data_IF_794012374367
#
_entry.id   IF_794012374367
#
_cell.length_a   1.000
_cell.length_b   1.000
_cell.length_c   1.000
_cell.angle_alpha   90.00
_cell.angle_beta   90.00
_cell.angle_gamma   90.00
#
_symmetry.space_group_name_H-M   'P 1'
#
loop_
_entity.id
_entity.type
_entity.pdbx_description
1 polymer ?
#
# COMPACT_ATOMS: atom_id res chain seq x y z
N UNK A 1 36.33 20.86 4.29
CA UNK A 1 35.13 20.74 4.34
C UNK A 1 34.22 19.82 3.58
N UNK A 2 33.82 18.94 3.89
CA UNK A 2 32.92 18.39 2.85
C UNK A 2 31.26 18.83 3.31
N UNK A 3 30.51 19.36 2.25
CA UNK A 3 29.59 19.84 2.22
C UNK A 3 28.82 18.42 3.10
N UNK A 4 27.90 18.50 4.21
CA UNK A 4 27.41 18.03 4.52
C UNK A 4 25.80 17.50 3.67
N UNK A 5 26.16 16.48 2.59
CA UNK A 5 24.92 16.38 1.85
C UNK A 5 24.30 16.02 2.77
N UNK A 6 23.14 16.71 2.57
CA UNK A 6 21.88 16.50 3.68
C UNK A 6 21.18 15.11 2.85
N UNK A 7 21.46 13.89 4.09
CA UNK A 7 20.27 12.96 3.80
C UNK A 7 19.02 13.25 2.99
N UNK A 8 18.75 13.01 1.55
CA UNK A 8 17.81 13.09 1.06
C UNK A 8 17.13 11.69 1.62
N UNK A 9 15.55 12.07 1.92
CA UNK A 9 14.64 11.27 2.10
C UNK A 9 14.94 10.57 1.00
N UNK A 10 14.40 9.13 1.50
CA UNK A 10 14.93 7.98 0.07
C UNK A 10 13.68 8.22 -1.03
N UNK A 11 12.48 9.39 -0.70
CA UNK A 11 11.71 9.28 -1.86
C UNK A 11 12.03 10.56 -2.39
N UNK A 12 13.14 11.45 -2.38
CA UNK A 12 13.49 12.50 -3.12
C UNK A 12 15.20 12.19 -4.01
N UNK A 13 15.03 11.04 -3.94
CA UNK A 13 16.70 10.54 -4.67
C UNK A 13 15.88 10.35 -6.11
N UNK A 14 17.05 10.08 -6.61
CA UNK A 14 16.64 9.24 -8.23
C UNK A 14 16.43 7.92 -8.15
N UNK A 15 16.57 7.47 -9.70
CA UNK A 15 16.01 6.30 -9.50
C UNK A 15 16.63 5.38 -8.90
N UNK A 16 16.77 4.51 -8.18
CA UNK A 16 17.60 3.38 -7.67
C UNK A 16 18.51 2.84 -8.80
N UNK A 17 19.85 2.54 -8.83
CA UNK A 17 20.54 1.84 -9.41
C UNK A 17 21.35 1.54 -8.88
N UNK A 18 22.74 0.69 -9.39
CA UNK A 18 23.98 0.37 -9.04
C UNK A 18 24.86 1.31 -8.63
N UNK A 19 24.83 2.11 -9.54
CA UNK A 19 25.71 3.64 -9.17
C UNK A 19 24.89 4.75 -7.88
N UNK A 20 23.67 4.35 -7.64
CA UNK A 20 22.24 4.88 -6.73
C UNK A 20 21.76 4.38 -5.67
N UNK A 21 22.45 3.28 -4.94
CA UNK A 21 22.07 2.44 -4.34
C UNK A 21 20.86 2.57 -3.27
N UNK A 22 19.84 1.54 -3.01
CA UNK A 22 18.88 1.76 -1.55
C UNK A 22 19.98 1.47 -0.17
N UNK A 23 20.86 1.85 0.62
CA UNK A 23 21.30 1.26 1.53
C UNK A 23 20.33 0.95 2.86
N UNK A 24 20.44 -0.24 3.15
CA UNK A 24 19.80 -0.68 4.24
C UNK A 24 20.41 -1.13 5.35
N UNK A 25 20.17 -0.46 6.24
CA UNK A 25 20.77 -1.28 8.00
C UNK A 25 19.99 -2.16 8.40
N UNK A 26 19.51 -3.33 8.83
CA UNK A 26 18.76 -4.17 9.55
C UNK A 26 19.57 -4.49 11.12
N UNK A 27 18.86 -4.02 12.16
CA UNK A 27 19.52 -4.30 13.57
C UNK A 27 19.09 -5.61 14.00
N UNK A 28 19.73 -6.83 13.71
CA UNK A 28 19.73 -8.57 13.48
C UNK A 28 19.27 -8.92 14.82
N UNK A 29 20.23 -8.23 16.28
CA UNK A 29 19.53 -8.87 17.66
C UNK A 29 17.52 -9.19 17.18
N UNK A 30 17.18 -7.76 16.94
CA UNK A 30 15.70 -7.55 17.33
C UNK A 30 14.83 -9.16 16.28
N UNK A 31 15.58 -9.24 14.80
CA UNK A 31 14.73 -10.04 14.06
C UNK A 31 15.50 -11.92 14.39
N UNK A 32 16.85 -11.87 15.28
CA UNK A 32 17.03 -12.81 15.99
C UNK A 32 15.75 -13.61 16.86
N UNK A 33 15.37 -12.28 18.17
CA UNK A 33 14.73 -12.97 18.91
C UNK A 33 13.30 -13.16 18.61
N UNK A 34 12.70 -12.52 17.32
CA UNK A 34 11.35 -12.37 16.77
C UNK A 34 11.11 -13.44 15.53
N UNK A 35 12.12 -14.17 15.05
CA UNK A 35 12.38 -14.71 14.24
C UNK A 35 11.03 -15.43 13.49
N UNK A 36 10.68 -16.30 14.04
CA UNK A 36 9.27 -17.09 14.07
C UNK A 36 8.36 -16.55 13.48
N UNK A 37 7.86 -15.00 13.77
CA UNK A 37 6.90 -14.31 13.79
C UNK A 37 7.02 -13.08 12.43
N UNK A 38 8.69 -12.97 12.26
CA UNK A 38 8.84 -12.55 11.30
C UNK A 38 9.69 -12.88 9.82
N UNK A 39 9.78 -14.60 9.92
CA UNK A 39 10.78 -15.25 9.15
C UNK A 39 9.98 -14.89 8.00
N UNK A 40 9.05 -14.84 7.23
CA UNK A 40 8.23 -14.10 6.03
C UNK A 40 9.10 -13.30 5.68
N UNK A 41 8.74 -12.02 6.44
CA UNK A 41 9.40 -10.90 5.70
C UNK A 41 10.65 -10.04 5.70
N UNK A 42 11.36 -10.90 6.69
CA UNK A 42 12.81 -11.57 6.65
C UNK A 42 13.66 -11.95 4.90
N UNK A 43 12.57 -13.54 5.10
CA UNK A 43 13.25 -13.92 3.78
C UNK A 43 13.08 -12.73 2.11
N UNK A 44 11.70 -12.14 2.36
CA UNK A 44 11.34 -10.78 1.20
C UNK A 44 12.25 -10.09 1.25
N UNK A 45 13.16 -9.83 2.10
CA UNK A 45 14.29 -8.48 2.73
C UNK A 45 15.56 -9.47 1.89
N UNK A 46 15.95 -10.43 2.16
CA UNK A 46 16.17 -11.00 1.65
C UNK A 46 16.71 -11.48 0.28
N UNK A 47 15.33 -11.28 -0.08
CA UNK A 47 15.09 -11.83 -1.87
C UNK A 47 15.46 -10.14 -2.12
N UNK A 48 14.78 -8.82 -1.60
CA UNK A 48 15.04 -7.50 -2.24
C UNK A 48 16.11 -7.09 -2.24
N UNK A 49 17.17 -7.90 -1.08
CA UNK A 49 19.14 -7.59 -0.98
C UNK A 49 19.43 -8.23 -2.38
N UNK A 50 18.83 -9.08 -2.83
CA UNK A 50 19.52 -9.46 -4.23
C UNK A 50 19.34 -8.42 -5.67
N UNK A 51 18.45 -7.67 -5.28
CA UNK A 51 18.65 -6.46 -6.48
C UNK A 51 19.62 -5.96 -6.87
N UNK A 52 20.29 -5.28 -7.76
CA UNK A 52 21.49 -5.02 -8.21
C UNK A 52 21.59 -3.58 -7.15
N UNK A 53 20.53 -2.51 -7.05
CA UNK A 53 20.31 -1.33 -6.81
C UNK A 53 20.09 -1.07 -5.17
N UNK A 54 19.85 -2.67 -4.20
CA UNK A 54 19.41 -2.61 -3.25
C UNK A 54 21.40 -3.35 -2.31
N UNK A 55 21.25 -2.44 -1.72
CA UNK A 55 22.66 -2.59 -0.30
C UNK A 55 22.05 -3.27 0.59
N UNK A 56 21.95 -4.58 1.87
CA UNK A 56 21.59 -4.52 2.69
C UNK A 56 22.79 -5.01 3.53
N UNK A 57 22.85 -4.91 4.67
CA UNK A 57 23.62 -4.72 6.51
C UNK A 57 23.05 -4.98 6.99
N UNK A 58 22.89 -7.01 7.35
CA UNK A 58 22.68 -6.88 8.66
C UNK A 58 24.09 -6.62 9.69
N UNK A 59 23.14 -6.07 10.65
CA UNK A 59 24.53 -5.37 12.24
C UNK A 59 24.94 -6.80 12.58
N UNK A 60 25.85 -6.77 13.74
CA UNK A 60 26.32 -8.16 14.20
C UNK A 60 25.25 -8.68 15.58
N UNK A 61 25.58 -9.90 15.53
CA UNK A 61 24.21 -10.26 16.59
C UNK A 61 24.51 -11.24 17.49
N UNK A 62 24.73 -10.94 18.98
CA UNK A 62 25.95 -11.88 19.84
C UNK A 62 25.13 -13.42 20.04
N UNK A 63 23.68 -13.79 19.90
CA UNK A 63 22.83 -14.64 20.18
C UNK A 63 22.26 -15.17 18.60
N UNK A 64 22.71 -15.51 17.52
CA UNK A 64 21.71 -15.75 16.54
C UNK A 64 21.07 -16.63 16.92
N UNK A 65 19.39 -16.90 16.50
CA UNK A 65 18.64 -17.67 16.27
C UNK A 65 18.79 -18.75 15.37
N UNK A 66 19.43 -19.94 15.72
CA UNK A 66 19.82 -21.07 14.57
C UNK A 66 18.94 -21.47 13.32
N UNK A 67 17.70 -21.13 13.32
CA UNK A 67 16.70 -20.58 12.27
C UNK A 67 17.37 -19.56 11.48
N UNK A 68 17.72 -18.13 11.96
CA UNK A 68 17.95 -17.14 11.23
C UNK A 68 19.43 -17.68 11.00
N UNK A 69 20.27 -17.93 11.25
CA UNK A 69 22.01 -18.90 10.57
C UNK A 69 21.48 -19.07 9.67
N UNK A 70 20.64 -20.52 9.88
CA UNK A 70 20.72 -21.38 8.47
C UNK A 70 20.05 -20.36 7.25
N UNK A 71 18.81 -19.69 7.89
CA UNK A 71 18.44 -18.53 6.64
C UNK A 71 19.74 -17.97 6.12
N UNK A 72 20.75 -17.60 6.97
CA UNK A 72 21.92 -16.71 6.13
C UNK A 72 22.90 -17.02 5.36
N UNK A 73 22.90 -18.54 5.96
CA UNK A 73 24.02 -19.68 5.25
C UNK A 73 23.21 -20.34 3.89
N UNK A 74 21.79 -20.66 4.01
CA UNK A 74 21.36 -21.10 2.83
C UNK A 74 21.12 -20.12 1.30
N UNK A 75 21.10 -18.68 2.11
CA UNK A 75 21.16 -17.78 1.22
C UNK A 75 22.83 -16.97 0.82
N UNK A 76 23.60 -17.56 1.11
CA UNK A 76 25.05 -17.09 0.82
C UNK A 76 25.23 -15.28 1.69
N UNK A 77 24.43 -15.38 2.79
CA UNK A 77 24.17 -13.56 2.95
C UNK A 77 25.78 -13.79 4.65
N UNK A 78 27.22 -12.93 4.10
CA UNK A 78 27.74 -12.69 4.91
C UNK A 78 27.35 -11.90 6.65
N UNK A 79 27.28 -12.61 7.60
CA UNK A 79 27.19 -12.18 9.06
C UNK A 79 27.84 -11.55 9.06
N UNK A 80 28.07 -9.41 9.49
CA UNK A 80 28.85 -8.74 9.66
C UNK A 80 29.34 -8.88 11.33
N UNK A 81 30.49 -8.38 11.24
CA UNK A 81 31.61 -8.83 12.69
C UNK A 81 31.61 -7.13 13.36
N UNK A 82 32.08 -7.27 14.74
CA UNK A 82 32.97 -5.97 15.01
C UNK A 82 34.20 -6.98 15.37
N UNK A 83 35.17 -6.04 15.08
CA UNK A 83 36.64 -6.12 15.19
C UNK A 83 37.52 -4.97 16.11
N UNK A 84 38.44 -5.66 16.73
CA UNK A 84 39.64 -4.54 16.69
C UNK A 84 40.42 -4.74 16.01
N UNK A 85 41.07 -3.34 15.52
CA UNK A 85 42.10 -3.17 14.66
C UNK A 85 43.08 -3.33 15.19
N UNK A 86 44.27 -3.68 14.26
CA UNK A 86 45.57 -3.67 14.52
C UNK A 86 46.44 -2.61 14.38
N UNK A 87 45.81 -1.69 14.26
CA UNK A 87 46.30 -0.15 13.70
C UNK A 87 47.16 0.28 14.96
N UNK A 88 47.84 1.27 14.45
CA UNK A 88 48.49 1.89 15.64
C UNK A 88 47.82 2.83 17.00
N UNK A 89 46.75 2.60 16.68
CA UNK A 89 45.24 3.57 17.67
C UNK A 89 44.51 2.19 17.68
N UNK A 90 43.98 2.20 18.98
CA UNK A 90 42.91 1.34 19.27
C UNK A 90 41.67 1.56 18.28
N UNK A 91 41.19 0.78 17.80
CA UNK A 91 39.54 1.28 17.27
C UNK A 91 39.22 0.09 16.64
N UNK A 92 37.98 0.38 17.22
CA UNK A 92 36.73 -1.20 16.76
C UNK A 92 36.57 -0.90 15.13
N UNK A 93 36.44 -1.69 14.46
CA UNK A 93 36.08 -1.73 12.86
C UNK A 93 34.59 -2.58 12.94
N UNK A 94 33.33 -2.17 12.09
CA UNK A 94 32.38 -3.14 11.45
C UNK A 94 33.18 -4.03 10.48
N UNK A 95 33.33 -4.85 10.48
CA UNK A 95 33.69 -5.89 9.19
C UNK A 95 32.32 -6.54 8.26
N UNK A 96 31.99 -6.24 7.30
CA UNK A 96 31.34 -7.01 6.36
C UNK A 96 31.44 -6.62 4.57
N UNK A 97 30.93 -7.93 4.14
CA UNK A 97 31.21 -7.57 2.66
C UNK A 97 32.41 -7.65 2.39
N UNK A 98 33.51 -8.42 2.75
CA UNK A 98 34.80 -7.66 2.52
C UNK A 98 35.47 -7.09 2.85
N UNK A 99 34.47 -6.01 3.49
CA UNK A 99 34.93 -4.70 3.90
C UNK A 99 35.62 -4.33 5.74
N UNK A 100 36.30 -3.88 5.19
CA UNK A 100 36.64 -3.08 6.96
C UNK A 100 36.03 -1.62 7.38
N UNK A 101 35.53 -0.83 8.26
CA UNK A 101 35.28 0.45 8.29
C UNK A 101 35.27 0.52 9.87
N UNK A 102 36.26 1.67 10.52
CA UNK A 102 36.50 2.12 11.51
C UNK A 102 35.45 3.08 12.12
N UNK A 103 34.95 2.57 12.87
CA UNK A 103 33.56 2.79 13.71
C UNK A 103 33.89 3.59 14.86
N UNK A 104 34.43 3.53 15.89
CA UNK A 104 34.63 4.27 17.17
C UNK A 104 36.69 3.87 17.53
N UNK A 105 36.62 4.96 18.44
CA UNK A 105 37.46 4.33 18.75
C UNK A 105 38.01 4.55 20.25
N UNK A 106 39.15 3.00 20.74
CA UNK A 106 38.97 2.16 21.62
C UNK A 106 38.71 0.80 21.59
N UNK A 107 38.41 -0.12 21.93
CA UNK A 107 38.94 -1.69 21.99
C UNK A 107 36.93 -2.36 22.06
N UNK A 108 37.05 -3.96 21.83
CA UNK A 108 35.68 -4.33 21.97
C UNK A 108 35.12 -4.61 23.11
N UNK A 109 36.61 -4.51 24.63
CA UNK A 109 36.12 -5.37 25.67
C UNK A 109 35.53 -3.40 26.28
N UNK A 110 35.93 -2.60 25.53
CA UNK A 110 35.21 -1.00 26.69
C UNK A 110 33.94 -1.41 25.98
N UNK A 111 33.48 -1.34 24.21
CA UNK A 111 32.02 -0.51 23.94
C UNK A 111 30.99 -1.87 23.99
N UNK A 112 32.00 -3.11 23.46
CA UNK A 112 31.17 -4.34 22.74
C UNK A 112 29.60 -4.35 23.85
N UNK A 113 29.86 -4.08 25.03
CA UNK A 113 28.42 -4.53 25.94
C UNK A 113 27.80 -3.34 26.42
N UNK A 114 28.09 -2.45 25.78
CA UNK A 114 27.29 -1.27 26.28
C UNK A 114 26.27 -0.49 24.76
N UNK A 115 25.00 -0.27 25.53
CA UNK A 115 23.88 0.17 24.78
C UNK A 115 23.50 1.52 24.96
N UNK A 116 22.93 2.49 24.12
CA UNK A 116 22.13 3.49 23.70
C UNK A 116 21.20 3.83 24.87
N UNK A 117 21.68 4.24 26.07
CA UNK A 117 19.88 3.90 26.94
C UNK A 117 19.96 2.63 27.55
N UNK A 118 18.17 2.63 27.75
CA UNK A 118 17.81 1.03 28.23
C UNK A 118 17.38 0.65 26.30
N UNK A 119 18.28 0.99 25.15
CA UNK A 119 17.84 0.66 24.27
C UNK A 119 18.30 -1.30 23.82
N UNK A 120 17.88 -1.48 22.74
CA UNK A 120 18.85 -2.81 22.43
C UNK A 120 19.54 -2.10 21.32
N UNK A 121 19.69 -1.32 20.95
CA UNK A 121 20.91 -0.86 20.35
C UNK A 121 22.28 -0.83 20.82
N UNK A 122 23.28 -0.99 20.09
CA UNK A 122 24.56 -1.52 21.12
C UNK A 122 25.04 0.44 20.43
N UNK A 123 26.08 0.76 21.12
CA UNK A 123 26.47 2.36 21.38
C UNK A 123 27.41 1.40 19.82
N UNK A 124 27.98 0.56 19.77
CA UNK A 124 28.56 0.11 18.19
C UNK A 124 28.32 0.49 17.13
N UNK A 125 26.43 -0.14 17.21
CA UNK A 125 24.93 -0.54 15.96
C UNK A 125 24.94 1.02 15.96
N UNK A 126 24.96 1.73 16.84
CA UNK A 126 24.61 3.28 16.33
C UNK A 126 25.83 3.77 15.55
N UNK A 127 27.40 3.93 16.27
CA UNK A 127 28.34 4.35 15.18
C UNK A 127 28.41 3.87 14.16
N UNK A 128 28.11 2.56 13.70
CA UNK A 128 28.09 1.76 12.46
C UNK A 128 27.42 2.45 11.74
N UNK A 129 25.62 2.88 12.18
CA UNK A 129 25.04 3.40 11.30
C UNK A 129 25.40 4.88 10.72
N UNK A 130 26.04 5.55 11.79
CA UNK A 130 26.58 6.81 11.70
C UNK A 130 27.64 7.20 10.86
N UNK A 131 28.16 6.08 10.73
CA UNK A 131 29.20 5.80 9.34
C UNK A 131 28.82 5.08 8.35
N UNK A 132 28.13 4.40 8.17
CA UNK A 132 27.68 4.08 7.07
C UNK A 132 26.65 4.78 6.44
N UNK A 133 26.24 5.92 7.17
CA UNK A 133 24.72 6.61 6.53
C UNK A 133 23.36 5.88 5.54
N UNK A 134 23.18 4.75 6.58
CA UNK A 134 22.18 4.09 5.34
C UNK A 134 20.95 5.16 4.95
N UNK A 135 19.84 5.06 4.02
CA UNK A 135 19.12 5.52 3.43
C UNK A 135 17.73 4.96 4.82
N UNK A 136 17.67 3.87 5.27
CA UNK A 136 17.28 3.28 5.90
C UNK A 136 17.50 2.57 7.13
N UNK A 137 16.82 2.72 8.78
CA UNK A 137 17.88 1.79 9.78
C UNK A 137 16.48 1.17 10.19
N UNK A 138 16.41 -0.43 9.90
CA UNK A 138 15.43 -1.42 10.02
C UNK A 138 14.97 -1.53 11.73
N UNK A 139 14.40 -1.36 12.03
CA UNK A 139 14.45 -2.12 13.63
C UNK A 139 12.72 -2.31 14.25
N UNK A 140 12.86 -2.29 15.77
CA UNK A 140 11.30 -2.34 16.57
C UNK A 140 10.72 -0.97 17.00
N UNK A 141 9.69 -0.97 16.94
CA UNK A 141 8.70 0.43 17.07
C UNK A 141 8.58 0.28 18.88
N UNK A 142 8.76 -0.66 19.13
CA UNK A 142 9.46 -0.79 20.75
C UNK A 142 9.83 -0.64 21.57
N UNK A 143 11.54 -0.48 20.28
CA UNK A 143 13.11 -0.35 21.16
C UNK A 143 12.67 1.53 21.66
N UNK A 144 13.41 1.69 22.98
CA UNK A 144 13.73 3.51 22.92
C UNK A 144 14.71 4.15 21.97
N UNK A 145 15.30 3.39 21.25
CA UNK A 145 16.27 4.00 19.98
C UNK A 145 15.39 4.46 18.92
N UNK A 146 13.86 4.17 18.95
CA UNK A 146 13.12 4.27 18.00
C UNK A 146 12.87 5.98 17.69
N UNK A 147 12.08 6.15 18.54
CA UNK A 147 12.00 7.64 18.91
C UNK A 147 13.01 8.67 19.00
N UNK A 148 14.11 8.34 18.85
CA UNK A 148 15.54 9.23 19.48
C UNK A 148 16.21 9.71 17.98
N UNK A 149 16.42 10.95 17.80
CA UNK A 149 16.99 11.96 16.45
C UNK A 149 18.31 11.49 16.63
N UNK A 150 18.83 10.55 17.40
CA UNK A 150 20.48 10.17 17.30
C UNK A 150 21.07 9.85 15.73
N UNK A 151 20.22 9.23 14.66
CA UNK A 151 20.73 8.87 13.73
C UNK A 151 19.79 9.63 12.26
N UNK A 152 21.09 9.79 11.25
CA UNK A 152 20.92 10.64 9.86
C UNK A 152 20.20 9.21 8.95
N UNK A 153 19.18 8.46 9.45
CA UNK A 153 18.70 7.52 8.77
C UNK A 153 17.08 7.81 8.83
N UNK A 154 16.60 7.19 7.98
CA UNK A 154 14.94 6.26 8.65
C UNK A 154 14.72 5.44 9.34
N UNK A 155 14.23 5.73 10.48
CA UNK A 155 13.98 4.42 11.19
C UNK A 155 12.14 3.69 10.91
N UNK A 156 12.85 2.52 11.05
CA UNK A 156 11.20 1.68 10.02
C UNK A 156 11.14 0.39 10.66
N UNK A 157 9.76 0.06 10.92
CA UNK A 157 9.62 -1.06 10.93
C UNK A 157 10.16 -2.45 9.35
N UNK A 158 10.43 -3.52 9.21
CA UNK A 158 10.65 -4.42 8.32
C UNK A 158 9.05 -4.32 7.59
N UNK A 159 7.54 -4.05 7.80
CA UNK A 159 6.12 -4.40 7.16
C UNK A 159 6.57 -2.92 6.29
N UNK A 160 7.10 -1.68 7.11
CA UNK A 160 6.96 -0.39 6.28
C UNK A 160 8.03 -0.43 5.47
N UNK A 161 8.76 -0.86 5.99
CA UNK A 161 9.97 -0.80 4.84
C UNK A 161 9.83 -2.06 3.29
N UNK A 162 9.20 -2.57 3.54
CA UNK A 162 8.99 -3.59 2.35
C UNK A 162 7.67 -2.72 1.71
N UNK A 163 6.73 -1.82 2.08
CA UNK A 163 5.88 -1.14 1.18
C UNK A 163 6.31 -0.07 0.91
N UNK A 164 7.44 0.43 1.59
CA UNK A 164 7.93 2.07 1.19
C UNK A 164 8.87 1.29 -0.28
N UNK A 165 9.63 0.14 -0.47
CA UNK A 165 10.60 -0.43 -0.99
C UNK A 165 9.63 -0.68 -2.40
N UNK A 166 8.29 -1.28 -2.31
CA UNK A 166 7.09 -1.42 -2.94
C UNK A 166 7.08 -0.20 -4.10
N UNK A 167 6.83 0.88 -3.00
CA UNK A 167 6.01 2.55 -3.43
C UNK A 167 7.41 2.80 -4.47
N UNK A 168 8.24 2.81 -3.93
CA UNK A 168 9.61 4.08 -4.64
C UNK A 168 9.77 2.80 -5.95
N UNK A 169 9.43 1.36 -5.95
CA UNK A 169 10.14 0.49 -7.30
C UNK A 169 8.74 0.99 -8.00
N UNK A 170 7.77 1.07 -7.63
CA UNK A 170 6.34 0.98 -8.97
C UNK A 170 6.35 2.34 -9.26
N UNK A 171 6.82 3.34 -8.57
CA UNK A 171 6.98 4.87 -8.96
C UNK A 171 7.86 4.89 -10.09
N UNK A 172 9.05 4.37 -10.23
CA UNK A 172 10.08 4.63 -10.95
C UNK A 172 9.88 3.56 -12.15
N UNK A 173 8.71 2.35 -12.06
CA UNK A 173 8.75 1.42 -12.91
C UNK A 173 9.60 -0.01 -13.13
N UNK A 174 10.06 -0.31 -11.80
CA UNK A 174 11.00 -1.11 -11.44
C UNK A 174 10.09 -2.56 -11.23
N UNK A 175 9.87 -3.09 -11.76
CA UNK A 175 8.90 -4.46 -11.58
C UNK A 175 9.95 -5.92 -11.45
N UNK A 176 10.02 -6.77 -10.94
CA UNK A 176 10.66 -8.09 -10.52
C UNK A 176 9.60 -9.26 -10.40
N UNK A 177 9.57 -9.87 -10.71
CA UNK A 177 8.79 -11.42 -10.07
C UNK A 177 10.01 -12.18 -9.20
N UNK A 178 10.80 -12.22 -9.18
CA UNK A 178 11.84 -12.62 -8.43
C UNK A 178 13.52 -11.60 -8.74
N UNK A 179 13.79 -11.75 -8.03
CA UNK A 179 15.23 -10.89 -7.83
C UNK A 179 16.15 -11.08 -9.46
N UNK A 180 15.97 -12.04 -10.15
CA UNK A 180 16.27 -12.61 -11.55
C UNK A 180 15.20 -12.52 -12.37
N UNK A 181 14.07 -11.97 -12.09
CA UNK A 181 13.29 -11.81 -13.27
C UNK A 181 12.33 -10.61 -13.38
N UNK A 182 12.97 -9.61 -13.94
CA UNK A 182 12.53 -8.74 -14.31
C UNK A 182 11.00 -8.62 -15.39
N UNK A 183 10.06 -8.02 -14.60
CA UNK A 183 8.74 -7.72 -15.55
C UNK A 183 8.56 -6.35 -15.88
N UNK A 184 8.76 -6.61 -17.69
CA UNK A 184 8.25 -5.41 -18.45
C UNK A 184 7.34 -4.63 -18.36
N UNK A 185 6.94 -3.48 -17.70
CA UNK A 185 5.80 -2.82 -18.15
C UNK A 185 5.36 -2.67 -16.41
N UNK A 186 3.63 -2.17 -16.20
CA UNK A 186 3.59 -1.97 -15.26
C UNK A 186 2.17 -2.84 -15.25
N UNK A 187 1.66 -3.33 -16.08
CA UNK A 187 -0.09 -3.80 -16.76
C UNK A 187 0.14 -5.21 -15.50
N UNK A 188 1.34 -5.93 -15.73
CA UNK A 188 1.23 -7.06 -14.63
C UNK A 188 0.89 -6.79 -13.30
N UNK A 189 1.90 -5.93 -12.97
CA UNK A 189 1.67 -5.19 -11.42
C UNK A 189 0.26 -4.70 -10.81
N UNK A 190 -0.65 -4.03 -11.99
CA UNK A 190 -1.70 -3.56 -11.13
C UNK A 190 -2.47 -4.64 -11.51
N UNK A 191 -2.23 -5.27 -13.02
CA UNK A 191 -3.40 -6.33 -12.96
C UNK A 191 -3.56 -7.38 -11.76
N UNK A 192 -2.59 -7.63 -11.06
CA UNK A 192 -2.19 -8.61 -9.70
C UNK A 192 -2.76 -7.99 -8.38
N UNK A 193 -2.90 -6.50 -8.78
CA UNK A 193 -3.37 -5.39 -7.61
C UNK A 193 -4.81 -5.30 -7.87
N UNK A 194 -5.63 -5.20 -9.10
CA UNK A 194 -7.08 -5.63 -8.65
C UNK A 194 -7.56 -6.80 -8.98
N UNK A 195 -6.57 -8.00 -8.77
CA UNK A 195 -6.86 -9.35 -8.93
C UNK A 195 -7.12 -9.40 -7.31
N UNK A 196 -6.14 -9.12 -6.31
CA UNK A 196 -6.14 -9.72 -5.25
C UNK A 196 -7.03 -8.46 -4.36
N UNK A 197 -7.15 -7.36 -4.36
CA UNK A 197 -8.11 -6.29 -4.04
C UNK A 197 -9.65 -6.51 -3.95
N UNK A 198 -10.03 -6.86 -5.41
CA UNK A 198 -11.12 -7.07 -6.16
C UNK A 198 -11.44 -8.15 -6.90
N UNK A 199 -11.30 -9.75 -5.92
CA UNK A 199 -11.67 -10.89 -6.20
C UNK A 199 -12.79 -10.87 -6.72
N UNK A 200 -14.08 -10.60 -6.40
CA UNK A 200 -15.36 -10.55 -6.81
C UNK A 200 -15.60 -9.76 -8.14
N UNK A 201 -14.49 -9.16 -8.81
CA UNK A 201 -14.70 -8.26 -9.85
C UNK A 201 -14.55 -9.85 -10.81
N UNK A 202 -13.45 -10.33 -10.44
CA UNK A 202 -12.47 -11.34 -11.41
C UNK A 202 -13.73 -12.40 -11.40
N UNK A 203 -14.37 -12.96 -10.14
CA UNK A 203 -15.20 -14.15 -10.15
C UNK A 203 -16.66 -13.83 -10.98
N UNK A 204 -17.53 -12.54 -10.85
CA UNK A 204 -18.24 -12.49 -11.88
C UNK A 204 -17.99 -12.10 -12.83
N UNK A 205 -17.11 -11.56 -13.14
CA UNK A 205 -16.33 -11.89 -14.88
C UNK A 205 -16.61 -12.78 -15.29
N UNK A 206 -16.06 -13.95 -14.73
CA UNK A 206 -15.65 -15.21 -15.51
C UNK A 206 -17.31 -16.01 -15.51
N UNK A 207 -18.23 -15.74 -14.23
CA UNK A 207 -19.55 -16.32 -14.14
C UNK A 207 -19.92 -15.71 -15.52
N UNK A 208 -20.33 -14.34 -15.49
CA UNK A 208 -20.56 -13.12 -16.81
C UNK A 208 -20.26 -13.87 -18.20
N UNK A 209 -19.50 -14.37 -18.35
CA UNK A 209 -18.74 -14.53 -19.44
C UNK A 209 -19.04 -15.99 -20.23
N UNK A 210 -19.34 -16.86 -19.30
CA UNK A 210 -20.23 -17.99 -19.66
C UNK A 210 -21.92 -17.61 -19.67
N UNK A 211 -22.67 -17.18 -19.57
CA UNK A 211 -23.38 -16.75 -19.32
C UNK A 211 -23.81 -15.98 -20.80
N UNK A 212 -23.11 -14.99 -21.25
CA UNK A 212 -23.46 -14.23 -21.94
C UNK A 212 -23.16 -14.52 -23.33
N UNK A 213 -23.23 -15.46 -23.55
CA UNK A 213 -23.40 -16.33 -24.91
C UNK A 213 -24.13 -15.94 -25.98
N UNK A 214 -25.35 -15.35 -25.14
CA UNK A 214 -26.34 -14.64 -26.61
C UNK A 214 -26.02 -13.14 -27.13
N UNK A 215 -25.31 -12.98 -28.10
CA UNK A 215 -25.60 -11.64 -28.86
C UNK A 215 -25.81 -10.76 -28.26
N UNK A 216 -25.06 -9.75 -27.36
CA UNK A 216 -24.62 -9.03 -27.18
C UNK A 216 -23.45 -8.02 -27.43
N UNK A 217 -24.09 -7.54 -28.63
CA UNK A 217 -23.12 -6.54 -29.71
C UNK A 217 -21.85 -5.85 -28.92
N UNK A 218 -20.51 -5.46 -28.61
CA UNK A 218 -19.76 -4.88 -28.62
C UNK A 218 -20.52 -3.30 -27.71
N UNK A 219 -20.54 -3.31 -26.61
CA UNK A 219 -19.69 -2.86 -25.48
C UNK A 219 -18.64 -3.43 -24.42
N UNK A 220 -17.66 -2.31 -24.41
CA UNK A 220 -16.60 -2.87 -23.45
C UNK A 220 -17.47 -3.34 -22.50
N UNK A 221 -17.57 -4.54 -21.85
CA UNK A 221 -18.60 -5.57 -21.10
C UNK A 221 -17.94 -4.51 -19.37
N UNK A 222 -19.34 -3.67 -18.98
CA UNK A 222 -19.16 -3.48 -17.92
C UNK A 222 -18.16 -3.76 -16.81
N UNK A 223 -18.13 -5.07 -16.92
CA UNK A 223 -16.62 -6.15 -16.35
C UNK A 223 -15.46 -5.05 -16.51
N UNK A 224 -15.45 -5.47 -17.76
CA UNK A 224 -13.87 -4.15 -18.58
C UNK A 224 -13.62 -2.94 -18.21
N UNK A 225 -15.05 -2.37 -18.02
CA UNK A 225 -14.86 -1.24 -18.09
C UNK A 225 -14.92 -0.31 -16.66
N UNK A 226 -15.31 -1.39 -15.95
CA UNK A 226 -14.77 -1.22 -14.36
C UNK A 226 -13.44 -2.44 -13.78
N UNK A 227 -13.30 -3.08 -13.90
CA UNK A 227 -11.66 -3.14 -14.15
C UNK A 227 -10.51 -2.43 -14.56
N UNK A 228 -11.09 -1.42 -15.22
CA UNK A 228 -10.25 -0.52 -16.29
C UNK A 228 -10.09 0.62 -14.80
N UNK A 229 -11.35 0.91 -14.10
CA UNK A 229 -11.55 1.78 -13.71
C UNK A 229 -10.58 1.75 -12.44
N UNK A 230 -10.14 0.05 -11.85
CA UNK A 230 -9.65 -0.23 -10.52
C UNK A 230 -8.10 -0.36 -10.41
N UNK A 231 -8.25 -1.00 -12.03
CA UNK A 231 -6.58 -0.52 -11.88
C UNK A 231 -5.95 0.59 -12.06
N UNK A 232 -6.88 1.86 -12.90
CA UNK A 232 -6.15 3.43 -12.95
C UNK A 232 -6.44 4.15 -10.73
N UNK A 233 -7.62 3.66 -10.12
CA UNK A 233 -7.47 3.80 -8.85
C UNK A 233 -6.10 3.54 -8.34
N UNK A 234 -5.66 1.95 -8.37
CA UNK A 234 -4.29 1.51 -7.76
C UNK A 234 -3.49 2.38 -8.39
N UNK A 235 -3.46 2.74 -9.35
CA UNK A 235 -2.43 3.51 -10.18
C UNK A 235 -2.24 5.23 -9.22
N UNK A 236 -3.79 5.67 -8.82
CA UNK A 236 -3.50 6.54 -8.42
C UNK A 236 -3.42 6.73 -7.28
N UNK A 237 -3.17 5.51 -6.10
CA UNK A 237 -2.77 5.68 -5.13
C UNK A 237 -1.63 5.43 -4.79
N UNK A 238 -0.92 4.24 -5.70
CA UNK A 238 0.56 4.64 -5.94
C UNK A 238 1.06 5.89 -5.98
N UNK A 239 0.64 6.56 -6.33
CA UNK A 239 1.08 7.98 -6.69
C UNK A 239 0.93 8.92 -5.71
N UNK A 240 -0.26 9.32 -4.74
CA UNK A 240 -0.42 9.36 -3.94
C UNK A 240 0.46 9.15 -2.34
N UNK A 241 0.58 7.56 -2.03
CA UNK A 241 1.89 7.30 -1.48
C UNK A 241 3.14 7.39 -1.84
N UNK A 242 3.80 7.75 -3.05
CA UNK A 242 4.83 8.45 -3.19
C UNK A 242 5.04 9.51 -3.07
N UNK A 243 4.33 10.66 -3.25
CA UNK A 243 4.49 12.04 -3.45
C UNK A 243 4.09 12.42 -1.87
N UNK A 244 3.40 11.92 -1.00
CA UNK A 244 3.30 11.62 0.95
C UNK A 244 4.37 11.31 0.97
N UNK A 245 5.53 10.30 0.50
CA UNK A 245 6.20 10.54 0.88
C UNK A 245 7.84 11.22 1.00
N UNK A 246 7.92 11.86 0.24
CA UNK A 246 8.57 13.05 -0.13
C UNK A 246 8.45 13.67 0.63
N UNK A 247 9.50 14.74 0.82
CA UNK A 247 9.99 16.00 1.59
C UNK A 247 8.40 16.86 1.27
N UNK A 248 7.54 17.49 2.06
CA UNK A 248 6.41 18.06 1.71
C UNK A 248 6.98 19.61 1.36
N UNK A 249 6.57 19.77 0.44
CA UNK A 249 6.31 20.49 -0.48
C UNK A 249 4.83 21.28 -0.77
N UNK A 250 5.11 22.95 -1.51
CA UNK A 250 3.80 22.39 -2.31
C UNK A 250 3.59 21.54 -3.59
N UNK A 251 4.86 21.81 -4.58
CA UNK A 251 4.69 20.44 -5.50
C UNK A 251 4.28 19.27 -5.56
N UNK A 252 4.86 18.65 -4.44
CA UNK A 252 4.18 17.11 -3.36
C UNK A 252 3.19 17.31 -3.19
N UNK A 253 2.25 18.48 -2.22
CA UNK A 253 1.40 18.62 -2.01
C UNK A 253 0.02 18.78 -3.60
N UNK A 254 0.31 19.60 -4.48
CA UNK A 254 -0.69 19.82 -5.43
C UNK A 254 -0.51 18.34 -6.34
N UNK A 255 0.65 17.95 -6.18
CA UNK A 255 1.02 16.20 -6.79
C UNK A 255 0.00 15.15 -6.32
N UNK A 256 -0.39 15.36 -5.13
CA UNK A 256 -1.26 14.54 -4.52
C UNK A 256 -2.84 15.10 -4.56
N UNK A 257 -3.10 16.21 -4.20
CA UNK A 257 -4.04 16.77 -4.79
C UNK A 257 -4.77 16.00 -5.86
N UNK A 258 -4.21 16.74 -7.01
CA UNK A 258 -4.35 16.15 -8.25
C UNK A 258 -4.41 14.42 -8.68
N UNK A 259 -3.71 13.66 -8.05
CA UNK A 259 -4.35 12.58 -7.85
C UNK A 259 -5.09 11.80 -7.17
N UNK A 260 -5.63 12.51 -5.99
CA UNK A 260 -6.63 11.86 -5.00
C UNK A 260 -8.01 12.95 -5.95
N UNK A 261 -7.99 13.69 -6.65
CA UNK A 261 -8.93 14.10 -7.68
C UNK A 261 -9.30 13.62 -8.61
N UNK A 262 -8.38 12.74 -9.27
CA UNK A 262 -8.39 11.87 -10.27
C UNK A 262 -9.35 10.52 -9.97
N UNK A 263 -8.12 10.51 -8.76
CA UNK A 263 -8.77 8.95 -8.20
C UNK A 263 -10.54 8.82 -7.43
N UNK A 264 -10.98 9.83 -6.76
CA UNK A 264 -12.37 10.26 -6.71
C UNK A 264 -13.18 9.87 -8.10
N UNK A 265 -13.12 10.60 -9.17
CA UNK A 265 -13.70 10.66 -9.74
C UNK A 265 -13.92 9.10 -11.17
N UNK A 266 -12.31 8.32 -10.22
CA UNK A 266 -12.30 7.15 -10.95
C UNK A 266 -13.35 5.97 -10.16
N UNK A 267 -13.38 6.21 -8.53
CA UNK A 267 -14.02 5.87 -7.62
C UNK A 267 -15.52 5.56 -7.62
N UNK A 268 -16.02 7.19 -7.89
CA UNK A 268 -17.86 7.48 -8.65
C UNK A 268 -17.74 6.59 -9.70
N UNK A 269 -17.28 6.79 -10.56
CA UNK A 269 -17.31 5.92 -11.90
C UNK A 269 -17.59 3.82 -11.70
N UNK A 270 -16.64 3.70 -10.83
CA UNK A 270 -16.41 2.55 -10.20
C UNK A 270 -18.10 2.31 -9.64
N UNK A 271 -18.71 3.08 -9.15
CA UNK A 271 -19.61 2.51 -7.93
C UNK A 271 -21.21 3.22 -9.53
N UNK A 272 -20.58 3.72 -10.44
CA UNK A 272 -21.81 3.78 -11.08
C UNK A 272 -21.35 2.54 -12.24
N UNK A 273 -20.26 2.25 -12.29
CA UNK A 273 -20.22 0.59 -13.26
C UNK A 273 -21.00 -0.43 -12.37
N UNK A 274 -20.89 -0.56 -11.03
CA UNK A 274 -21.67 -1.52 -10.40
C UNK A 274 -23.08 -1.23 -10.28
N UNK A 275 -23.64 -0.36 -10.77
CA UNK A 275 -25.42 -0.36 -11.01
C UNK A 275 -25.22 -0.56 -12.23
N UNK A 276 -24.17 -0.42 -12.63
CA UNK A 276 -24.62 -0.79 -14.47
C UNK A 276 -24.95 -2.41 -14.65
N UNK A 277 -23.47 -3.17 -13.96
CA UNK A 277 -23.82 -4.24 -13.64
C UNK A 277 -25.17 -4.83 -13.36
N UNK A 278 -25.28 -4.44 -12.25
CA UNK A 278 -26.59 -5.24 -11.42
C UNK A 278 -27.96 -5.08 -12.32
N UNK A 279 -27.64 -3.49 -13.20
CA UNK A 279 -29.29 -2.90 -13.78
C UNK A 279 -29.27 -4.31 -15.23
N UNK A 280 -28.37 -4.86 -15.59
CA UNK A 280 -27.84 -5.38 -16.71
C UNK A 280 -28.15 -7.06 -16.05
N UNK A 281 -27.57 -7.37 -15.16
CA UNK A 281 -27.54 -8.69 -14.52
C UNK A 281 -29.74 -8.61 -14.49
N UNK A 282 -30.19 -7.81 -13.53
CA UNK A 282 -31.43 -8.16 -13.57
C UNK A 282 -32.40 -7.44 -14.52
N UNK A 283 -31.89 -6.66 -15.40
CA UNK A 283 -32.93 -6.47 -17.07
C UNK A 283 -33.74 -5.09 -16.26
N UNK A 284 -33.32 -4.40 -15.43
CA UNK A 284 -34.15 -2.87 -14.77
C UNK A 284 -34.69 -2.14 -15.96
N UNK A 285 -35.99 -2.06 -16.39
CA UNK A 285 -36.24 -0.84 -17.33
C UNK A 285 -36.37 0.44 -16.33
N UNK A 286 -34.88 1.18 -16.57
CA UNK A 286 -34.80 2.46 -16.10
C UNK A 286 -33.78 3.11 -16.51
N UNK A 287 -34.68 4.59 -16.68
CA UNK A 287 -33.57 5.59 -17.11
C UNK A 287 -32.34 5.94 -16.95
N UNK A 288 -31.26 5.98 -17.93
CA UNK A 288 -30.12 5.74 -17.68
C UNK A 288 -29.12 6.40 -16.53
N UNK A 289 -30.03 7.85 -16.47
CA UNK A 289 -29.49 8.91 -15.75
C UNK A 289 -30.25 8.70 -14.37
N UNK A 290 -30.71 7.94 -13.90
CA UNK A 290 -31.41 7.48 -12.30
C UNK A 290 -30.63 6.09 -12.26
N UNK A 291 -29.67 5.70 -12.94
CA UNK A 291 -28.88 4.26 -12.51
C UNK A 291 -27.63 4.75 -11.47
N UNK A 292 -28.10 4.79 -10.14
CA UNK A 292 -26.84 4.79 -9.41
C UNK A 292 -27.19 4.15 -8.04
N UNK A 293 -25.98 3.61 -7.36
CA UNK A 293 -26.23 2.93 -5.91
C UNK A 293 -25.98 3.90 -4.94
N UNK A 294 -26.55 5.47 -5.18
CA UNK A 294 -25.79 6.30 -4.65
C UNK A 294 -27.34 6.82 -3.73
N UNK A 295 -27.71 7.44 -2.86
CA UNK A 295 -29.04 7.54 -2.25
C UNK A 295 -28.34 8.86 -1.45
N UNK A 296 -28.72 9.94 -2.61
CA UNK A 296 -28.81 11.31 -1.78
C UNK A 296 -29.34 11.37 0.03
N UNK A 297 -28.71 12.08 0.35
CA UNK A 297 -28.97 12.73 1.79
C UNK A 297 -30.69 12.92 2.11
N UNK A 298 -30.69 13.69 0.85
CA UNK A 298 -32.03 14.30 0.92
C UNK A 298 -33.42 13.25 0.48
N UNK A 299 -33.12 11.61 0.10
CA UNK A 299 -33.92 11.01 -0.51
C UNK A 299 -33.98 10.24 0.97
N UNK A 300 -35.08 9.13 1.04
CA UNK A 300 -35.26 7.82 1.48
C UNK A 300 -35.11 6.77 0.06
N UNK A 301 -34.86 7.03 -0.99
CA UNK A 301 -34.51 5.91 -1.53
C UNK A 301 -34.93 6.41 -3.34
N UNK A 302 -33.71 5.61 -4.24
CA UNK A 302 -34.26 6.20 -5.33
C UNK A 302 -34.60 5.14 -6.60
N UNK A 303 -35.14 5.49 -7.72
CA UNK A 303 -35.53 4.62 -8.70
C UNK A 303 -35.25 2.93 -8.96
N UNK A 304 -33.69 3.18 -8.37
CA UNK A 304 -32.83 1.87 -8.91
C UNK A 304 -33.26 1.23 -7.58
N UNK A 305 -32.62 1.77 -6.68
CA UNK A 305 -32.98 1.10 -5.47
C UNK A 305 -34.06 0.78 -4.85
N UNK A 306 -35.27 1.78 -5.69
CA UNK A 306 -36.67 0.57 -5.25
C UNK A 306 -36.97 -0.99 -6.58
N UNK A 307 -36.19 -0.55 -7.51
CA UNK A 307 -36.65 -1.64 -8.50
C UNK A 307 -35.68 -3.16 -7.85
N UNK A 308 -34.25 -2.36 -7.27
CA UNK A 308 -33.67 -3.40 -6.98
C UNK A 308 -34.36 -4.73 -6.01
N UNK A 309 -34.55 -3.88 -4.55
CA UNK A 309 -35.75 -4.46 -3.69
C UNK A 309 -36.84 -5.98 -4.35
N UNK A 310 -37.31 -5.38 -5.36
CA UNK A 310 -37.96 -6.56 -5.75
C UNK A 310 -37.19 -7.82 -6.23
N UNK A 311 -35.92 -7.86 -6.42
CA UNK A 311 -35.31 -8.73 -7.67
C UNK A 311 -33.99 -9.59 -6.56
N UNK A 312 -33.85 -8.78 -5.82
CA UNK A 312 -32.74 -8.79 -4.46
C UNK A 312 -32.70 -8.20 -3.53
N UNK A 313 -33.15 -8.85 -2.42
CA UNK A 313 -33.61 -8.02 -1.16
C UNK A 313 -32.36 -7.91 -0.57
N UNK A 314 -31.34 -8.58 -0.65
CA UNK A 314 -29.94 -8.86 0.51
C UNK A 314 -29.35 -7.77 -0.21
N UNK A 315 -28.99 -7.76 -1.56
CA UNK A 315 -28.73 -6.42 -2.31
C UNK A 315 -28.98 -4.95 -1.96
N UNK A 316 -30.09 -5.41 -1.77
CA UNK A 316 -30.82 -3.86 -1.75
C UNK A 316 -30.80 -3.85 -0.14
N UNK A 317 -30.72 -4.30 0.86
CA UNK A 317 -30.47 -4.06 2.53
C UNK A 317 -28.78 -3.78 2.28
N UNK A 318 -28.31 -4.43 1.86
CA UNK A 318 -26.70 -3.97 1.84
C UNK A 318 -26.61 -2.73 1.50
N UNK A 319 -26.94 -2.32 0.16
CA UNK A 319 -26.90 -0.94 -0.46
C UNK A 319 -27.47 0.61 -0.24
N UNK A 320 -28.85 -0.04 1.07
CA UNK A 320 -29.69 0.92 1.75
C UNK A 320 -29.13 0.93 3.52
N UNK A 321 -27.99 0.07 3.68
CA UNK A 321 -27.67 0.21 5.31
C UNK A 321 -27.02 1.60 5.56
N UNK A 322 -27.02 2.06 6.33
CA UNK A 322 -26.86 3.36 6.68
C UNK A 322 -25.01 3.94 6.89
N UNK A 323 -24.34 2.58 7.38
CA UNK A 323 -23.27 2.85 7.19
C UNK A 323 -22.82 2.95 5.83
N UNK A 324 -23.05 1.75 5.03
CA UNK A 324 -22.67 1.88 3.56
C UNK A 324 -23.30 3.34 2.64
N UNK A 325 -24.16 3.39 2.91
CA UNK A 325 -24.93 5.07 2.74
C UNK A 325 -23.90 6.27 2.85
N UNK A 326 -23.37 6.06 3.93
CA UNK A 326 -22.56 7.00 4.22
C UNK A 326 -21.43 7.01 3.85
N UNK A 327 -20.99 6.25 3.92
CA UNK A 327 -19.18 5.92 3.29
C UNK A 327 -19.87 6.02 1.63
N UNK A 328 -20.45 6.13 1.01
CA UNK A 328 -20.62 6.43 -0.64
C UNK A 328 -20.85 8.18 -0.99
N UNK A 329 -21.88 8.31 0.55
CA UNK A 329 -21.91 9.81 0.59
C UNK A 329 -20.59 10.72 0.79
N UNK A 330 -20.01 10.48 1.57
CA UNK A 330 -18.83 11.15 1.68
C UNK A 330 -17.94 10.94 0.32
N UNK A 331 -17.79 10.03 -0.18
CA UNK A 331 -17.48 10.18 -1.46
C UNK A 331 -17.33 11.07 -2.68
N UNK A 332 -18.78 10.46 -2.78
CA UNK A 332 -19.47 11.91 -3.85
C UNK A 332 -19.93 13.40 -3.26
N UNK A 333 -19.34 13.82 -1.88
CA UNK A 333 -19.55 15.29 -1.34
C UNK A 333 -18.04 15.61 -1.68
N UNK A 334 -17.26 14.89 -1.38
CA UNK A 334 -16.13 15.04 -2.02
C UNK A 334 -15.87 15.48 -3.38
N UNK A 335 -16.14 14.18 -4.64
CA UNK A 335 -16.69 14.39 -5.84
C UNK A 335 -17.26 16.01 -6.01
N UNK A 336 -18.02 16.46 -5.35
CA UNK A 336 -19.44 17.45 -5.69
C UNK A 336 -17.84 18.97 -5.44
N UNK A 337 -17.41 18.66 -4.20
CA UNK A 337 -16.16 20.00 -3.91
C UNK A 337 -15.39 19.61 -5.31
N UNK A 338 -14.91 18.89 -5.15
CA UNK A 338 -13.91 18.99 -6.32
C UNK A 338 -13.91 19.61 -8.12
N UNK A 339 -15.57 18.92 -8.28
CA UNK A 339 -16.43 19.85 -9.31
C UNK A 339 -16.77 21.23 -9.35
N UNK A 340 -17.13 21.48 -8.19
CA UNK A 340 -17.62 22.79 -7.97
C UNK A 340 -16.65 23.68 -7.62
N UNK A 341 -15.00 23.31 -7.38
CA UNK A 341 -13.70 23.91 -7.17
C UNK A 341 -14.17 24.74 -5.66
N UNK A 342 -14.74 24.31 -4.93
CA UNK A 342 -14.98 24.66 -3.85
C UNK A 342 -13.48 24.12 -3.08
N UNK A 343 -13.00 25.24 -2.48
CA UNK A 343 -11.50 24.75 -2.28
C UNK A 343 -11.03 23.80 -1.19
N UNK A 344 -11.17 22.38 -1.84
CA UNK A 344 -9.98 21.18 -1.48
C UNK A 344 -8.63 22.26 -1.31
N UNK A 345 -8.18 22.43 -0.37
CA UNK A 345 -6.67 23.17 0.10
C UNK A 345 -6.11 21.37 0.09
N UNK A 346 -4.73 21.58 -0.17
CA UNK A 346 -3.44 21.25 1.13
C UNK A 346 -3.00 22.09 1.80
N UNK A 347 -3.18 21.50 3.21
CA UNK A 347 -1.95 22.40 3.85
C UNK A 347 -0.58 21.39 4.43
N UNK A 348 0.59 22.51 3.71
CA UNK A 348 1.81 21.81 4.34
C UNK A 348 2.44 22.29 5.55
N UNK A 349 2.23 21.36 6.70
CA UNK A 349 2.52 21.96 8.00
C UNK A 349 4.23 21.88 8.36
N UNK A 350 5.16 22.58 8.84
CA UNK A 350 6.19 22.11 8.89
C UNK A 350 6.85 22.53 10.34
N UNK A 351 6.69 22.11 11.52
CA UNK A 351 7.44 22.08 12.50
C UNK A 351 8.69 21.79 12.72
N UNK A 352 9.88 22.70 13.71
CA UNK A 352 11.02 22.29 13.43
C UNK A 352 11.64 21.08 13.84
N UNK A 353 10.47 20.76 14.75
CA UNK A 353 10.93 18.88 15.60
C UNK A 353 10.48 17.83 14.60
N UNK A 354 9.35 17.81 13.71
CA UNK A 354 8.92 16.88 13.23
C UNK A 354 8.26 17.00 11.75
N UNK A 355 8.90 16.43 10.53
CA UNK A 355 8.13 16.27 9.24
C UNK A 355 6.12 16.03 9.62
N UNK A 356 5.78 17.14 9.25
CA UNK A 356 4.36 16.79 9.68
C UNK A 356 3.84 16.36 8.11
N UNK A 357 3.26 14.98 7.84
CA UNK A 357 2.26 14.84 6.58
C UNK A 357 1.61 15.59 5.76
N UNK A 358 1.43 15.70 4.34
CA UNK A 358 0.35 16.33 3.94
C UNK A 358 -1.00 15.93 3.70
N UNK A 359 -1.52 17.40 4.68
CA UNK A 359 -2.41 17.61 5.40
C UNK A 359 -3.97 18.12 3.75
N UNK A 360 -5.03 17.14 4.41
CA UNK A 360 -6.38 17.81 2.98
C UNK A 360 -6.99 18.53 4.19
N UNK A 361 -7.05 19.89 3.52
CA UNK A 361 -8.58 20.66 3.93
C UNK A 361 -9.56 20.50 3.48
N UNK A 362 -10.70 19.94 4.13
CA UNK A 362 -11.97 19.80 3.71
C UNK A 362 -13.36 20.86 4.37
N UNK A 363 -14.05 21.98 3.48
CA UNK A 363 -14.56 22.51 4.49
C UNK A 363 -15.94 22.37 5.04
N UNK A 364 -16.40 23.16 5.94
CA UNK A 364 -17.57 22.92 6.58
C UNK A 364 -18.74 22.85 5.58
N UNK A 365 -19.06 23.64 4.73
CA UNK A 365 -20.03 24.21 4.01
C UNK A 365 -20.86 22.83 3.60
N UNK A 366 -20.76 21.90 3.47
CA UNK A 366 -21.50 20.20 3.50
C UNK A 366 -21.53 19.82 4.37
N UNK A 367 -22.92 19.00 4.28
CA UNK A 367 -24.03 18.30 5.60
C UNK A 367 -22.79 17.74 6.17
N UNK A 368 -22.46 17.74 7.54
CA UNK A 368 -21.12 17.34 8.04
C UNK A 368 -21.19 15.91 8.40
N UNK A 369 -20.70 14.97 6.71
CA UNK A 369 -20.64 13.80 7.07
C UNK A 369 -20.27 12.83 7.93
N UNK A 370 -19.01 13.91 7.87
CA UNK A 370 -18.18 13.58 8.66
C UNK A 370 -17.84 13.95 10.81
N UNK A 371 -19.08 14.68 10.84
CA UNK A 371 -19.54 15.36 11.99
C UNK A 371 -20.03 13.98 12.75
N UNK A 372 -20.81 13.17 12.34
CA UNK A 372 -21.43 11.92 12.43
C UNK A 372 -20.72 10.75 12.50
N UNK A 373 -19.58 10.77 12.42
CA UNK A 373 -18.50 9.86 12.28
C UNK A 373 -18.00 9.68 13.60
N UNK A 374 -17.83 8.31 14.54
CA UNK A 374 -17.23 8.49 15.77
C UNK A 374 -16.06 8.77 16.10
N UNK A 375 -15.49 9.25 17.10
CA UNK A 375 -13.92 8.90 17.06
C UNK A 375 -13.05 8.81 16.12
N UNK A 376 -13.29 6.98 16.63
CA UNK A 376 -12.41 5.67 15.53
C UNK A 376 -12.83 5.74 14.60
N UNK A 377 -14.09 6.02 13.83
CA UNK A 377 -14.20 6.33 12.60
C UNK A 377 -13.65 7.55 11.91
N UNK A 378 -13.82 8.52 12.71
CA UNK A 378 -12.45 9.99 12.27
C UNK A 378 -11.21 9.77 11.93
N UNK A 379 -10.66 8.43 12.78
CA UNK A 379 -9.25 7.94 12.67
C UNK A 379 -8.89 7.30 11.93
N UNK A 380 -9.95 6.48 11.43
CA UNK A 380 -9.61 5.85 9.97
C UNK A 380 -9.76 6.28 8.53
N UNK A 381 -10.26 7.45 8.87
CA UNK A 381 -10.30 8.35 7.96
C UNK A 381 -9.08 9.55 7.60
N UNK A 382 -8.34 9.19 8.56
CA UNK A 382 -7.00 10.09 9.02
C UNK A 382 -7.18 11.39 9.35
N UNK A 383 -8.61 11.38 10.04
CA UNK A 383 -8.54 12.78 10.73
C UNK A 383 -7.65 13.43 11.60
N UNK A 384 -7.16 14.55 11.47
CA UNK A 384 -5.84 15.30 11.97
C UNK A 384 -6.30 16.31 13.40
N UNK A 385 -6.95 17.38 12.54
CA UNK A 385 -7.80 18.04 13.66
C UNK A 385 -8.38 18.91 13.09
N UNK A 386 -9.05 20.03 13.78
CA UNK A 386 -10.12 20.57 13.05
C UNK A 386 -9.46 22.02 13.06
N UNK A 387 -9.64 22.96 12.16
CA UNK A 387 -9.25 24.28 11.98
C UNK A 387 -10.28 25.34 11.46
N UNK A 388 -10.53 26.61 12.02
CA UNK A 388 -11.62 27.32 11.76
C UNK A 388 -13.06 26.73 11.36
N UNK A 389 -13.56 26.74 10.41
CA UNK A 389 -14.38 26.25 9.55
C UNK A 389 -14.30 25.28 8.94
N UNK A 390 -13.15 24.52 9.03
CA UNK A 390 -12.92 22.85 8.75
C UNK A 390 -12.12 22.03 9.04
N UNK A 391 -11.88 21.04 8.39
CA UNK A 391 -11.39 19.91 8.89
C UNK A 391 -9.80 19.28 8.68
N UNK A 392 -8.88 18.95 8.99
CA UNK A 392 -8.13 18.27 8.18
C UNK A 392 -7.73 16.91 8.45
N UNK A 393 -7.41 16.30 7.28
CA UNK A 393 -6.92 14.67 7.51
C UNK A 393 -5.59 14.48 6.71
N UNK A 394 -5.03 13.50 7.18
CA UNK A 394 -3.77 12.97 6.40
C UNK A 394 -4.30 12.50 5.42
N UNK A 395 -4.15 12.73 3.72
CA UNK A 395 -3.76 13.10 3.06
C UNK A 395 -3.93 11.15 2.43
N UNK A 396 -2.99 10.84 2.88
CA UNK A 396 -2.34 8.91 2.54
C UNK A 396 -3.31 8.65 3.37
N UNK A 397 -3.77 8.62 4.73
CA UNK A 397 -4.14 7.94 5.50
C UNK A 397 -5.87 7.84 4.57
N UNK A 398 -6.69 9.21 4.00
CA UNK A 398 -7.62 9.43 3.56
C UNK A 398 -7.83 8.56 2.28
N UNK A 399 -6.67 8.59 1.53
CA UNK A 399 -6.75 7.97 -0.39
C UNK A 399 -6.61 6.55 0.12
N UNK A 400 -6.31 6.05 1.37
CA UNK A 400 -6.10 4.25 1.42
C UNK A 400 -7.28 4.06 2.00
N UNK A 401 -8.32 4.73 2.82
CA UNK A 401 -9.57 4.70 2.93
C UNK A 401 -10.21 4.65 2.33
N UNK A 402 -10.41 5.35 1.20
CA UNK A 402 -11.41 5.14 0.24
C UNK A 402 -10.68 4.21 -0.77
N UNK A 403 -9.66 3.87 -0.79
CA UNK A 403 -9.75 2.58 -1.87
C UNK A 403 -10.07 1.17 -0.79
N UNK A 404 -9.76 1.37 0.44
CA UNK A 404 -10.39 0.60 1.31
C UNK A 404 -12.22 0.28 1.09
N UNK A 405 -12.99 1.55 1.20
CA UNK A 405 -14.28 1.66 0.95
C UNK A 405 -14.30 1.03 -0.61
N UNK A 406 -13.63 1.62 -1.81
CA UNK A 406 -14.25 1.28 -2.83
C UNK A 406 -13.73 -0.57 -2.83
N UNK A 407 -13.02 -1.07 -2.37
CA UNK A 407 -12.73 -2.99 -2.64
C UNK A 407 -13.83 -3.50 -1.63
N UNK A 408 -14.35 -2.62 -0.36
CA UNK A 408 -15.68 -3.46 0.22
C UNK A 408 -16.43 -2.97 -0.64
N UNK A 409 -16.96 -1.90 -0.90
CA UNK A 409 -18.24 -1.95 -2.01
C UNK A 409 -18.46 -2.30 -3.35
N UNK A 410 -17.19 -2.69 -4.08
CA UNK A 410 -16.97 -3.40 -5.20
C UNK A 410 -17.19 -5.10 -5.12
N UNK A 411 -16.17 -5.49 -3.68
CA UNK A 411 -16.67 -7.13 -2.89
C UNK A 411 -18.10 -7.57 -2.78
N UNK A 412 -18.44 -6.55 -1.95
CA UNK A 412 -19.71 -6.85 -1.41
C UNK A 412 -20.94 -7.05 -2.54
N UNK A 413 -20.77 -5.72 -2.86
CA UNK A 413 -21.84 -6.07 -4.20
C UNK A 413 -22.32 -6.88 -5.03
N UNK A 414 -21.34 -7.49 -5.44
CA UNK A 414 -20.67 -8.28 -6.78
C UNK A 414 -21.06 -9.76 -6.17
N UNK A 415 -20.22 -10.19 -4.94
CA UNK A 415 -20.82 -11.29 -4.40
C UNK A 415 -22.46 -11.46 -4.11
N UNK A 416 -22.99 -10.52 -3.57
CA UNK A 416 -24.16 -10.36 -3.50
C UNK A 416 -25.53 -10.60 -4.51
N UNK A 417 -24.95 -10.63 -5.86
CA UNK A 417 -25.69 -10.64 -7.25
C UNK A 417 -26.16 -12.17 -6.82
N UNK A 418 -27.08 -12.29 -7.17
CA UNK A 418 -28.15 -13.81 -7.50
C UNK A 418 -27.46 -14.47 -8.22
N UNK A 419 -26.49 -15.03 -8.60
CA UNK A 419 -25.44 -15.34 -9.83
C UNK A 419 -26.58 -16.70 -10.34
N UNK A 420 -27.24 -18.01 -9.49
CA UNK A 420 -27.67 -18.70 -9.55
C UNK A 420 -29.01 -18.74 -10.31
N UNK A 421 -29.23 -17.82 -10.49
CA UNK A 421 -30.86 -17.50 -11.59
C UNK A 421 -30.28 -17.70 -12.75
N UNK A 422 -29.04 -17.61 -13.29
CA UNK A 422 -28.46 -17.57 -14.37
C UNK A 422 -27.74 -19.21 -14.43
N UNK A 423 -27.27 -19.37 -13.14
CA UNK A 423 -26.29 -20.63 -13.54
C UNK A 423 -26.94 -21.71 -13.54
N UNK A 424 -28.08 -22.15 -13.05
CA UNK A 424 -28.24 -22.89 -13.20
C UNK A 424 -29.35 -23.56 -14.76
N UNK A 425 -29.30 -22.31 -15.79
CA UNK A 425 -29.29 -23.07 -17.20
C UNK A 425 -28.16 -23.49 -17.40
N UNK A 426 -27.05 -23.78 -17.27
CA UNK A 426 -25.96 -24.17 -17.74
C UNK A 426 -25.79 -25.45 -18.32
N UNK A 427 -25.42 -26.10 -19.39
CA UNK A 427 -25.25 -27.72 -19.59
C UNK A 427 -23.58 -28.10 -19.10
N UNK A 428 -24.33 -29.42 -18.02
CA UNK A 428 -22.76 -30.24 -17.09
C UNK A 428 -21.16 -29.38 -17.91
N UNK A 429 -20.91 -29.81 -19.41
CA UNK A 429 -19.85 -29.22 -20.15
C UNK A 429 -19.26 -27.43 -19.49
N UNK A 430 -20.57 -27.12 -19.86
CA UNK A 430 -20.31 -25.68 -19.43
C UNK A 430 -19.88 -25.22 -17.76
N UNK A 431 -20.76 -26.42 -16.70
CA UNK A 431 -20.43 -26.40 -15.49
C UNK A 431 -19.27 -26.66 -14.69
N UNK A 432 -18.59 -27.95 -15.76
CA UNK A 432 -17.59 -28.05 -15.73
C UNK A 432 -16.30 -27.16 -15.94
N UNK A 433 -16.41 -26.41 -17.13
CA UNK A 433 -15.50 -25.19 -17.56
C UNK A 433 -15.92 -23.61 -16.47
N UNK A 434 -16.83 -23.85 -15.84
CA UNK A 434 -16.46 -22.67 -14.98
C UNK A 434 -16.35 -22.98 -13.72
N UNK A 435 -16.28 -23.98 -13.40
CA UNK A 435 -15.02 -24.96 -12.22
C UNK A 435 -13.47 -24.52 -12.67
N UNK A 436 -13.47 -25.37 -13.39
CA UNK A 436 -12.27 -25.35 -13.61
C UNK A 436 -11.33 -23.33 -13.92
N UNK A 437 -11.88 -23.10 -14.57
CA UNK A 437 -11.59 -21.29 -14.66
C UNK A 437 -12.01 -20.71 -13.42
N UNK A 438 -12.62 -21.11 -12.51
CA UNK A 438 -12.66 -20.58 -11.13
C UNK A 438 -11.33 -20.88 -10.03
N UNK A 439 -11.26 -22.63 -10.36
CA UNK A 439 -10.19 -23.02 -9.50
C UNK A 439 -8.68 -22.18 -9.93
N UNK A 440 -8.62 -22.42 -11.05
CA UNK A 440 -7.41 -22.09 -11.96
C UNK A 440 -7.45 -19.80 -11.43
N UNK A 441 -8.27 -19.80 -11.05
CA UNK A 441 -8.15 -18.35 -10.79
C UNK A 441 -7.99 -18.25 -8.90
N UNK A 442 -8.81 -19.43 -8.28
CA UNK A 442 -8.22 -19.65 -6.97
C UNK A 442 -6.54 -20.13 -7.02
N UNK A 443 -6.27 -20.62 -7.65
CA UNK A 443 -4.56 -21.12 -7.78
C UNK A 443 -4.08 -20.02 -8.04
N UNK A 444 -4.21 -18.85 -8.70
CA UNK A 444 -3.47 -18.18 -9.13
C UNK A 444 -2.80 -18.25 -10.52
N UNK A 445 -3.58 -19.40 -11.20
CA UNK A 445 -2.34 -20.10 -12.00
C UNK A 445 -3.22 -19.32 -14.15
N UNK A 446 -4.37 -18.95 -13.45
CA UNK A 446 -4.91 -18.00 -14.75
C UNK A 446 -4.23 -16.53 -14.85
N UNK A 447 -3.86 -16.22 -16.04
CA UNK A 447 -3.37 -15.05 -16.54
C UNK A 447 -1.40 -15.21 -16.66
N UNK A 448 -1.16 -14.53 -17.97
CA UNK A 448 0.26 -14.35 -18.23
C UNK A 448 1.08 -13.62 -17.59
N UNK A 449 1.67 -13.47 -16.44
CA UNK A 449 1.75 -12.55 -15.67
C UNK A 449 2.47 -13.42 -14.74
N UNK A 450 3.84 -14.03 -14.26
CA UNK A 450 4.00 -15.05 -13.48
C UNK A 450 4.51 -14.54 -11.96
N UNK A 451 3.44 -13.03 -11.71
CA UNK A 451 4.02 -12.25 -10.43
C UNK A 451 2.50 -13.74 -9.36
N UNK A 452 3.69 -14.10 -8.50
CA UNK A 452 2.91 -15.25 -7.81
C UNK A 452 2.76 -14.70 -6.46
N UNK A 453 2.28 -15.48 -5.30
CA UNK A 453 1.71 -14.62 -4.15
C UNK A 453 3.40 -14.23 -3.33
N UNK A 454 4.51 -15.08 -3.55
CA UNK A 454 6.20 -14.87 -3.43
C UNK A 454 6.68 -14.04 -4.16
N UNK A 455 5.75 -12.96 -5.06
CA UNK A 455 6.25 -11.67 -5.56
C UNK A 455 6.52 -10.59 -4.19
N UNK A 456 8.10 -10.01 -4.96
CA UNK A 456 8.56 -8.97 -3.98
C UNK A 456 7.78 -8.02 -3.42
N UNK A 457 6.80 -7.68 -4.70
CA UNK A 457 5.78 -5.99 -4.36
C UNK A 457 4.63 -6.23 -3.29
N UNK A 458 3.93 -7.63 -2.95
CA UNK A 458 2.80 -7.97 -2.35
C UNK A 458 2.98 -8.88 -1.18
N UNK A 459 2.39 -8.33 -0.25
CA UNK A 459 2.52 -9.05 1.33
C UNK A 459 1.32 -10.34 1.86
#
# INVERSE_FOLDING_TARGET
MYKNEIQKNPFDRGIPSENNPIVIVVHTEYFSEHYEQLSKSVRKLIDISKLPFVSLLFLPVREANNHLIALFQKENIEISSYIDTKYSQEKVALKYNGKEKGILNGNLAKWGALHVGESKVRVLDSQAIANINPDYFVMSMDDEFYERNSINAKKITIKELLQELRILLVYYGIFYDRPNSRIYGEEAYYSYRVRINFPQLIESSIKWDLISNEEISIHPSNFGSLHQRLYLISKALDKIDFHSLKNPNNDTLDECLYHLGYMIMLVTGAFDGIAWIIKNFYKFEINPQKISIQVPLKKKNTDFIKKLSVFNPKLYAFLLDEVTQKKINIIYQIRHSLQHRTFIQGMGYSTSDKKLPNLLFLPHESPDLFESLSIKESNFWGFNSKINEGKLFDLRTFAHRIFEVTSELVNDSLSLINWELCLGSLTSAETKKLEEKLEDFKKFKAFNYSVGKESIYFN
#
